data_IF_743975153657
#
_entry.id   IF_743975153657
#
_cell.length_a   1.000
_cell.length_b   1.000
_cell.length_c   1.000
_cell.angle_alpha   90.00
_cell.angle_beta   90.00
_cell.angle_gamma   90.00
#
_symmetry.space_group_name_H-M   'P 1'
#
loop_
_entity.id
_entity.type
_entity.pdbx_description
1 polymer ?
#
# COMPACT_ATOMS: atom_id res chain seq x y z
N UNK A 1 -0.56 -81.96 -26.88
CA UNK A 1 -0.16 -80.64 -25.37
C UNK A 1 -0.79 -79.21 -26.20
N UNK A 2 -1.29 -78.20 -25.79
CA UNK A 2 -2.28 -77.39 -26.69
C UNK A 2 -1.67 -76.02 -25.36
N UNK A 3 -0.55 -75.53 -25.68
CA UNK A 3 -0.12 -74.14 -24.98
C UNK A 3 -1.30 -73.14 -25.24
N UNK A 4 -1.88 -72.68 -24.29
CA UNK A 4 -2.84 -71.63 -24.04
C UNK A 4 -1.91 -70.48 -23.70
N UNK A 5 -1.39 -69.40 -24.83
CA UNK A 5 -1.00 -68.28 -24.23
C UNK A 5 -1.86 -66.94 -23.74
N UNK A 6 -2.40 -66.88 -21.97
CA UNK A 6 -2.83 -65.57 -21.87
C UNK A 6 -2.15 -64.47 -21.63
N UNK A 7 -2.84 -64.02 -22.54
CA UNK A 7 -2.02 -62.69 -22.97
C UNK A 7 -3.33 -61.23 -21.95
N UNK A 8 -2.28 -61.04 -20.73
CA UNK A 8 -2.63 -59.87 -19.95
C UNK A 8 -2.78 -58.56 -20.57
N UNK A 9 -4.10 -58.01 -20.97
CA UNK A 9 -4.10 -56.25 -21.54
C UNK A 9 -4.38 -55.37 -20.62
N UNK A 10 -2.61 -54.79 -19.87
CA UNK A 10 -2.87 -54.08 -19.21
C UNK A 10 -3.39 -52.65 -19.76
N UNK A 11 -4.61 -52.38 -18.80
CA UNK A 11 -5.20 -51.18 -19.26
C UNK A 11 -4.72 -49.84 -18.60
N UNK A 12 -3.82 -49.52 -19.35
CA UNK A 12 -3.36 -47.73 -19.01
C UNK A 12 -4.14 -47.10 -18.94
N UNK A 13 -4.83 -46.53 -17.88
CA UNK A 13 -5.29 -45.35 -17.52
C UNK A 13 -4.63 -43.96 -17.92
N UNK A 14 -4.93 -43.12 -18.45
CA UNK A 14 -4.45 -41.93 -19.01
C UNK A 14 -4.87 -41.08 -17.56
N UNK A 15 -3.90 -41.01 -16.78
CA UNK A 15 -4.21 -39.94 -15.24
C UNK A 15 -4.18 -38.59 -16.10
N UNK A 16 -5.01 -37.53 -15.54
CA UNK A 16 -5.47 -36.12 -16.20
C UNK A 16 -4.60 -35.77 -15.20
N UNK A 17 -3.14 -35.23 -15.86
CA UNK A 17 -2.89 -34.42 -14.94
C UNK A 17 -3.56 -32.86 -14.63
N UNK A 18 -4.06 -33.07 -13.20
CA UNK A 18 -4.39 -31.60 -12.32
C UNK A 18 -3.64 -30.98 -13.10
N UNK A 19 -3.69 -29.82 -13.87
CA UNK A 19 -2.50 -28.67 -13.89
C UNK A 19 -3.29 -27.76 -13.12
N UNK A 20 -2.13 -27.23 -11.79
CA UNK A 20 -2.52 -26.89 -10.74
C UNK A 20 -2.66 -25.16 -11.26
N UNK A 21 -3.83 -24.75 -10.40
CA UNK A 21 -4.16 -23.52 -10.96
C UNK A 21 -2.88 -22.51 -10.82
N UNK A 22 -2.53 -21.92 -11.59
CA UNK A 22 -1.72 -20.62 -11.49
C UNK A 22 -1.80 -20.04 -10.09
N UNK A 23 -0.75 -19.58 -9.69
CA UNK A 23 -0.82 -18.73 -7.92
C UNK A 23 -1.63 -17.34 -8.49
N UNK A 24 -2.13 -17.66 -7.00
CA UNK A 24 -2.94 -15.92 -7.08
C UNK A 24 -1.41 -14.83 -6.20
N UNK A 25 -1.35 -13.37 -7.42
CA UNK A 25 -0.21 -12.96 -6.80
C UNK A 25 -1.06 -11.79 -6.13
N UNK A 26 -0.67 -10.99 -5.18
CA UNK A 26 -1.42 -10.05 -4.32
C UNK A 26 -0.23 -9.03 -3.94
N UNK A 27 0.20 -7.90 -4.68
CA UNK A 27 1.01 -6.68 -4.41
C UNK A 27 0.97 -6.16 -3.26
N UNK A 28 2.65 -6.04 -2.57
CA UNK A 28 2.12 -5.04 -1.52
C UNK A 28 3.38 -3.75 -1.63
N UNK A 29 2.33 -2.74 -1.38
CA UNK A 29 3.26 -1.27 -1.48
C UNK A 29 3.97 -1.00 0.10
N UNK A 30 4.90 -0.36 0.27
CA UNK A 30 5.27 -0.09 1.62
C UNK A 30 4.34 0.88 2.49
N UNK A 31 2.68 0.47 2.44
CA UNK A 31 1.94 0.87 3.22
C UNK A 31 1.91 0.14 4.62
N UNK A 32 2.52 -1.32 4.80
CA UNK A 32 2.44 -1.59 5.56
C UNK A 32 3.84 -1.47 6.42
N UNK A 33 4.47 -2.25 7.41
CA UNK A 33 5.55 -2.68 7.79
C UNK A 33 6.04 -4.59 7.69
N UNK A 34 7.01 -4.44 6.34
CA UNK A 34 6.98 -6.06 6.02
C UNK A 34 8.64 -6.05 6.12
N UNK A 35 8.92 -5.66 7.09
CA UNK A 35 10.38 -6.13 7.33
C UNK A 35 10.84 -7.49 7.83
N UNK A 36 9.69 -8.74 7.78
CA UNK A 36 9.42 -9.80 8.50
C UNK A 36 9.21 -10.90 6.71
N UNK A 37 10.12 -11.18 6.52
CA UNK A 37 9.71 -12.28 5.27
C UNK A 37 9.10 -13.21 5.81
N UNK A 38 9.10 -14.54 7.36
CA UNK A 38 8.69 -14.83 7.31
C UNK A 38 7.02 -14.83 8.06
N UNK A 39 6.45 -13.26 8.21
CA UNK A 39 5.61 -13.14 8.20
C UNK A 39 4.62 -12.83 7.10
N UNK A 40 5.32 -12.62 5.81
CA UNK A 40 4.57 -12.94 4.79
C UNK A 40 4.25 -14.33 4.13
N UNK A 41 5.46 -14.95 4.61
CA UNK A 41 4.85 -16.25 3.92
C UNK A 41 4.16 -17.03 4.73
N UNK A 42 3.84 -16.88 5.92
CA UNK A 42 2.93 -17.58 7.12
C UNK A 42 1.30 -16.78 6.88
N UNK A 43 1.14 -15.36 6.18
CA UNK A 43 -0.07 -14.93 5.82
C UNK A 43 -0.55 -15.43 4.54
N UNK A 44 0.83 -16.07 3.50
CA UNK A 44 0.45 -16.54 1.97
C UNK A 44 -0.17 -17.56 2.85
N UNK A 45 0.49 -18.86 3.16
CA UNK A 45 -0.09 -20.21 3.57
C UNK A 45 -1.60 -20.19 4.23
N UNK A 46 -1.77 -19.20 5.37
CA UNK A 46 -3.08 -18.58 5.72
C UNK A 46 -4.16 -18.34 4.51
N UNK A 47 -3.54 -17.61 3.34
CA UNK A 47 -4.54 -17.33 2.56
C UNK A 47 -4.63 -18.22 1.24
N UNK A 48 -3.24 -18.88 1.15
CA UNK A 48 -3.74 -20.21 0.28
C UNK A 48 -5.28 -21.29 1.20
N UNK A 49 -5.16 -21.53 2.79
CA UNK A 49 -6.08 -22.58 3.10
C UNK A 49 -7.54 -21.92 3.08
N UNK A 50 -7.66 -21.03 2.70
CA UNK A 50 -8.25 -20.26 2.94
C UNK A 50 -9.37 -20.29 1.38
N UNK A 51 -8.20 -19.47 0.42
CA UNK A 51 -8.52 -19.52 -1.31
C UNK A 51 -8.85 -20.81 -2.00
N UNK A 52 -7.80 -21.90 -1.05
CA UNK A 52 -7.94 -23.42 -1.99
C UNK A 52 -6.63 -23.35 -3.23
N UNK A 53 -6.05 -22.03 -3.29
CA UNK A 53 -5.21 -21.37 -4.41
C UNK A 53 -4.12 -21.33 -3.64
N UNK A 54 -2.76 -21.60 -4.27
CA UNK A 54 -1.57 -20.79 -3.63
C UNK A 54 -1.68 -19.04 -3.78
N UNK A 55 -1.08 -18.53 -2.61
CA UNK A 55 -1.00 -17.50 -3.11
C UNK A 55 0.09 -16.57 -2.36
N UNK A 56 0.94 -15.55 -3.53
CA UNK A 56 2.23 -15.44 -3.85
C UNK A 56 2.41 -13.93 -3.62
N UNK A 57 2.53 -13.27 -2.30
CA UNK A 57 3.10 -11.63 -2.24
C UNK A 57 4.46 -11.43 -2.90
N UNK A 58 3.83 -9.94 -3.32
CA UNK A 58 4.94 -9.77 -4.71
C UNK A 58 5.47 -8.22 -4.47
N UNK A 59 6.27 -8.59 -3.83
CA UNK A 59 6.77 -6.74 -3.58
C UNK A 59 7.71 -6.14 -4.12
N UNK A 60 7.94 -4.67 -4.36
CA UNK A 60 7.96 -3.60 -5.27
C UNK A 60 9.02 -2.77 -4.45
N UNK A 61 9.63 -2.02 -4.75
CA UNK A 61 10.18 -0.89 -4.06
C UNK A 61 9.81 0.73 -3.96
N UNK A 62 8.68 0.86 -5.22
CA UNK A 62 7.59 2.37 -5.35
C UNK A 62 6.41 1.83 -5.47
N UNK A 63 5.33 2.64 -5.40
CA UNK A 63 3.67 2.25 -5.80
C UNK A 63 3.78 2.10 -7.02
N UNK A 64 4.32 2.57 -7.85
CA UNK A 64 4.43 2.77 -9.14
C UNK A 64 4.23 1.33 -10.23
N UNK A 65 5.60 0.55 -9.74
CA UNK A 65 6.07 -0.77 -10.17
C UNK A 65 4.35 -1.39 -9.62
N UNK A 66 3.84 -1.33 -8.28
CA UNK A 66 2.95 -2.53 -8.23
C UNK A 66 1.92 -1.95 -8.97
N UNK A 67 1.26 -0.43 -9.22
CA UNK A 67 0.92 -0.20 -9.94
C UNK A 67 0.71 -0.68 -11.55
N UNK A 68 1.84 -0.56 -12.12
CA UNK A 68 2.46 -1.09 -13.63
C UNK A 68 1.37 -2.93 -13.61
N UNK A 69 2.00 -3.86 -12.35
CA UNK A 69 2.17 -4.90 -12.37
C UNK A 69 0.19 -5.19 -12.35
N UNK A 70 -0.42 -4.28 -11.80
CA UNK A 70 -1.93 -4.58 -11.48
C UNK A 70 -2.83 -4.08 -13.39
N UNK A 71 -1.95 -2.67 -13.30
CA UNK A 71 -2.40 -2.18 -15.03
C UNK A 71 -2.21 -2.73 -15.76
N UNK A 72 -1.18 -3.82 -16.12
CA UNK A 72 -0.46 -4.85 -16.91
C UNK A 72 -1.45 -6.81 -16.96
N UNK A 73 -2.02 -6.79 -15.63
CA UNK A 73 -2.84 -7.90 -15.27
C UNK A 73 -1.62 -9.16 -14.86
N UNK A 74 -0.48 -8.52 -14.54
CA UNK A 74 0.63 -9.06 -13.72
C UNK A 74 0.60 -9.36 -11.94
N UNK A 75 -0.38 -9.08 -11.99
CA UNK A 75 -1.21 -9.34 -10.22
C UNK A 75 -2.46 -9.38 -10.26
N UNK A 76 -3.09 -9.95 -9.60
CA UNK A 76 -4.99 -9.60 -8.95
C UNK A 76 -5.02 -9.06 -8.10
N UNK A 77 -4.29 -9.14 -7.43
CA UNK A 77 -4.74 -8.04 -5.94
C UNK A 77 -3.21 -7.15 -6.09
N UNK A 78 -3.64 -5.94 -4.89
CA UNK A 78 -2.74 -5.21 -4.06
C UNK A 78 -3.43 -4.79 -3.38
N UNK A 79 -2.80 -4.45 -1.91
CA UNK A 79 -2.77 -3.42 -1.03
C UNK A 79 -1.89 -1.85 -1.51
N UNK A 80 -2.71 -1.40 -1.69
CA UNK A 80 -2.21 -0.01 -2.32
C UNK A 80 -2.51 1.15 -1.74
N UNK A 81 -1.82 2.32 -2.05
CA UNK A 81 -2.22 3.85 -1.36
C UNK A 81 -3.18 4.50 -2.18
N UNK A 82 -4.18 5.28 -1.03
CA UNK A 82 -4.73 5.48 -1.50
C UNK A 82 -4.80 6.82 -2.74
N UNK A 83 -3.65 7.29 -2.79
CA UNK A 83 -2.99 8.11 -4.16
C UNK A 83 -3.20 7.88 -5.26
N UNK A 84 -2.21 6.62 -5.34
CA UNK A 84 -2.96 5.77 -6.93
C UNK A 84 -3.98 5.21 -7.34
N UNK A 85 -5.13 4.60 -6.50
CA UNK A 85 -6.20 4.21 -6.42
C UNK A 85 -6.74 5.33 -7.23
N UNK A 86 -6.80 6.42 -6.80
CA UNK A 86 -8.05 7.73 -6.91
C UNK A 86 -7.21 8.65 -8.45
N UNK A 87 -6.08 8.04 -8.71
CA UNK A 87 -4.81 8.43 -9.54
C UNK A 87 -5.08 7.47 -11.06
N UNK A 88 -5.81 6.33 -10.97
CA UNK A 88 -5.91 5.11 -11.91
C UNK A 88 -6.34 5.83 -13.09
N UNK A 89 -5.33 5.69 -14.45
CA UNK A 89 -5.26 5.93 -15.52
C UNK A 89 -6.29 5.23 -15.97
N UNK A 90 -6.95 4.28 -15.42
CA UNK A 90 -8.31 2.88 -15.97
C UNK A 90 -8.73 3.33 -14.66
N UNK A 91 -9.57 3.73 -13.95
CA UNK A 91 -10.47 3.48 -13.19
C UNK A 91 -11.60 2.31 -13.20
N UNK A 92 -12.08 1.86 -13.96
CA UNK A 92 -12.44 0.62 -14.48
C UNK A 92 -11.80 -0.29 -14.44
N UNK A 93 -10.08 -0.43 -14.14
CA UNK A 93 -9.62 -1.48 -14.22
C UNK A 93 -9.29 -1.82 -12.72
N UNK A 94 -9.69 -0.87 -11.62
CA UNK A 94 -9.42 -0.90 -10.03
C UNK A 94 -11.15 -1.33 -9.66
N UNK A 95 -11.06 -2.16 -9.02
CA UNK A 95 -12.30 -2.57 -8.00
C UNK A 95 -11.76 -2.29 -6.84
N UNK A 96 -12.72 -1.91 -5.80
CA UNK A 96 -12.35 -1.32 -4.28
C UNK A 96 -12.69 -2.81 -3.90
N UNK A 97 -11.78 -3.19 -2.88
CA UNK A 97 -12.18 -4.48 -2.36
C UNK A 97 -12.51 -4.55 -1.12
N UNK A 98 -11.79 -3.65 -0.58
CA UNK A 98 -12.04 -3.73 1.49
C UNK A 98 -10.90 -2.90 1.51
N UNK A 99 -11.18 -2.33 2.88
CA UNK A 99 -10.00 -0.91 3.61
C UNK A 99 -10.02 -1.53 4.84
N UNK A 100 -8.66 -1.59 5.42
CA UNK A 100 -8.17 -2.18 6.53
C UNK A 100 -8.94 -1.07 7.50
N UNK A 101 -9.23 -1.34 8.71
CA UNK A 101 -9.50 -0.64 9.88
C UNK A 101 -8.53 -0.62 11.17
N UNK A 102 -8.49 0.75 11.63
CA UNK A 102 -7.18 0.91 12.33
C UNK A 102 -7.44 1.82 13.47
N UNK A 103 -7.39 1.08 15.03
CA UNK A 103 -8.48 2.39 16.16
C UNK A 103 -9.48 1.78 15.39
N UNK A 104 -10.13 1.57 15.03
CA UNK A 104 -12.22 1.49 15.21
C UNK A 104 -12.44 2.23 13.50
N UNK A 105 -11.65 2.88 13.10
CA UNK A 105 -12.19 3.65 11.79
C UNK A 105 -11.00 2.97 10.46
N UNK A 106 -12.05 3.18 9.35
CA UNK A 106 -11.04 2.77 8.19
C UNK A 106 -9.84 4.23 7.61
N UNK A 107 -9.73 5.12 8.51
CA UNK A 107 -8.68 6.02 8.26
C UNK A 107 -7.38 5.90 8.85
N UNK A 108 -6.51 6.97 8.57
CA UNK A 108 -5.34 7.76 8.84
C UNK A 108 -4.98 8.98 8.23
N UNK A 109 -3.67 9.58 9.15
CA UNK A 109 -3.54 10.76 9.10
C UNK A 109 -2.06 10.99 8.15
N UNK A 110 -1.35 11.87 7.50
CA UNK A 110 -0.64 12.40 7.47
C UNK A 110 -0.09 12.90 8.69
N UNK A 111 1.39 12.64 9.19
CA UNK A 111 2.81 13.05 10.00
C UNK A 111 3.36 14.05 9.18
N UNK A 112 3.42 15.19 9.35
CA UNK A 112 4.93 15.88 8.95
C UNK A 112 5.51 15.87 10.17
N UNK A 113 6.79 15.35 9.92
CA UNK A 113 7.75 14.91 11.38
C UNK A 113 8.91 16.08 11.17
N UNK A 114 10.00 15.99 12.29
CA UNK A 114 10.97 16.46 12.16
C UNK A 114 12.06 15.87 13.17
N UNK A 115 13.21 16.42 13.66
CA UNK A 115 14.23 15.40 14.47
C UNK A 115 13.99 16.41 15.86
N UNK A 116 13.56 15.28 17.01
CA UNK A 116 12.97 15.99 18.34
C UNK A 116 13.20 17.07 18.32
N UNK A 117 14.64 17.40 18.81
CA UNK A 117 15.54 18.33 19.54
C UNK A 117 15.65 19.75 18.27
N UNK A 118 14.95 19.72 17.42
CA UNK A 118 15.24 20.69 16.17
C UNK A 118 13.93 21.99 16.40
N UNK A 119 14.29 22.83 16.03
CA UNK A 119 13.91 24.35 16.17
C UNK A 119 12.11 24.21 15.70
N UNK A 120 12.03 23.75 14.78
CA UNK A 120 10.91 23.30 13.68
C UNK A 120 9.73 22.81 14.26
N UNK A 121 8.46 24.27 14.03
CA UNK A 121 7.63 23.82 14.82
C UNK A 121 6.14 23.84 13.99
N UNK A 122 6.47 24.39 12.52
CA UNK A 122 5.53 24.46 12.07
C UNK A 122 6.17 24.20 10.28
N UNK A 123 5.16 23.96 9.18
CA UNK A 123 5.35 23.82 8.08
C UNK A 123 6.79 25.12 7.40
N UNK A 124 6.40 25.97 7.65
CA UNK A 124 6.96 26.98 6.90
C UNK A 124 8.62 27.61 7.82
N UNK A 125 8.76 26.57 8.83
CA UNK A 125 10.40 26.85 9.51
C UNK A 125 11.03 25.40 8.37
N UNK A 126 10.52 24.91 7.62
CA UNK A 126 10.99 23.98 6.82
C UNK A 126 11.25 24.32 5.69
N UNK A 127 11.01 25.99 5.43
CA UNK A 127 11.75 26.79 4.08
C UNK A 127 12.91 26.82 3.87
N UNK A 128 13.63 26.44 2.91
CA UNK A 128 15.48 26.02 2.53
C UNK A 128 16.26 25.17 3.04
N UNK A 129 14.96 23.93 3.87
CA UNK A 129 15.45 23.09 4.71
C UNK A 129 15.42 21.46 3.23
N UNK A 130 16.31 20.70 4.26
CA UNK A 130 16.07 19.39 3.40
C UNK A 130 14.80 18.64 3.39
N UNK A 131 14.00 18.08 3.30
CA UNK A 131 12.88 17.66 3.24
C UNK A 131 12.63 16.29 2.60
N UNK A 132 12.40 15.41 3.06
CA UNK A 132 12.22 13.49 3.16
C UNK A 132 10.81 12.92 2.28
N UNK A 133 10.22 13.37 1.24
CA UNK A 133 9.45 12.12 0.85
C UNK A 133 9.53 10.98 0.94
N UNK A 134 8.30 10.28 1.18
CA UNK A 134 7.88 8.91 1.24
C UNK A 134 8.44 7.92 -0.15
N UNK A 135 7.35 8.58 -0.98
CA UNK A 135 7.04 7.69 -2.27
C UNK A 135 6.21 8.72 -3.18
N UNK A 136 6.51 9.10 -4.58
CA UNK A 136 5.94 9.92 -5.47
C UNK A 136 4.53 9.88 -5.67
N UNK A 137 3.96 8.43 -5.62
CA UNK A 137 2.56 8.22 -5.53
C UNK A 137 1.90 8.23 -4.24
N UNK A 138 2.12 8.33 -3.08
CA UNK A 138 2.02 8.33 -1.71
C UNK A 138 1.24 9.94 -1.12
N UNK A 139 0.26 8.97 -0.67
CA UNK A 139 -0.84 10.27 -0.27
C UNK A 139 -0.42 11.02 0.84
N UNK A 140 0.00 10.27 1.86
CA UNK A 140 0.46 10.50 3.18
C UNK A 140 1.91 11.42 3.05
N UNK A 141 2.73 10.53 2.16
CA UNK A 141 4.54 10.98 2.56
C UNK A 141 4.38 11.93 1.04
N UNK A 142 4.02 12.62 0.31
CA UNK A 142 3.95 13.10 -0.81
C UNK A 142 2.83 14.35 -0.96
N UNK A 143 1.66 13.93 -1.69
CA UNK A 143 0.68 14.21 -2.14
C UNK A 143 -0.12 15.91 -1.18
N UNK A 144 0.06 15.51 0.46
CA UNK A 144 -0.62 16.36 1.27
C UNK A 144 0.27 17.34 1.39
N UNK A 145 1.84 16.64 2.01
CA UNK A 145 2.66 17.88 2.08
C UNK A 145 2.97 18.95 0.94
N UNK A 146 2.68 18.32 -0.37
CA UNK A 146 2.71 19.00 -1.61
C UNK A 146 1.33 19.85 -1.96
N UNK A 147 0.31 19.46 -1.51
CA UNK A 147 -1.20 20.17 -1.63
C UNK A 147 -1.16 21.46 -0.55
N UNK A 148 -0.22 21.45 0.84
CA UNK A 148 0.10 22.39 1.61
C UNK A 148 0.67 23.61 1.16
N UNK A 149 1.85 23.26 -0.26
CA UNK A 149 2.42 24.53 -0.35
C UNK A 149 1.96 24.77 -1.49
N UNK A 150 1.28 24.15 -1.96
CA UNK A 150 0.33 24.67 -3.54
C UNK A 150 -0.47 25.80 -3.21
N UNK A 151 -0.76 25.23 -2.03
CA UNK A 151 -2.45 26.29 -1.71
C UNK A 151 -1.61 27.59 -0.79
N UNK A 152 -0.56 27.72 -0.53
CA UNK A 152 -0.11 29.12 -0.15
C UNK A 152 0.82 29.85 -1.40
N UNK A 153 0.82 29.04 -2.56
CA UNK A 153 1.54 29.43 -4.03
C UNK A 153 3.12 29.22 -3.83
N UNK A 154 3.62 28.09 -3.12
CA UNK A 154 4.33 27.88 -2.59
C UNK A 154 4.89 26.44 -3.82
N UNK A 155 6.27 26.29 -4.55
CA UNK A 155 6.74 24.87 -5.03
C UNK A 155 7.35 24.85 -4.39
N UNK A 156 6.87 23.07 -4.06
CA UNK A 156 8.64 22.16 -3.50
C UNK A 156 10.14 22.73 -3.82
N UNK A 157 9.95 22.48 -4.70
CA UNK A 157 11.47 23.06 -5.45
C UNK A 157 11.74 24.19 -5.29
N UNK A 158 11.21 25.21 -4.93
CA UNK A 158 11.48 26.52 -4.51
C UNK A 158 11.52 26.90 -3.02
N UNK A 159 11.14 25.62 -2.25
CA UNK A 159 10.21 25.80 -0.84
C UNK A 159 11.74 25.01 0.14
N UNK A 160 11.82 24.01 -0.45
CA UNK A 160 12.83 23.39 0.30
C UNK A 160 14.69 23.58 -0.61
N UNK A 161 15.25 23.34 0.20
CA UNK A 161 16.36 23.32 -0.79
C UNK A 161 16.77 22.44 -1.16
N UNK A 162 16.42 20.73 -0.48
CA UNK A 162 16.53 19.79 -1.00
C UNK A 162 15.70 18.70 -1.17
N UNK A 163 14.84 18.21 -1.57
CA UNK A 163 14.62 17.02 -1.45
C UNK A 163 14.74 15.91 -2.47
N UNK A 164 14.16 14.55 -1.10
CA UNK A 164 14.45 13.26 -1.89
C UNK A 164 13.38 12.61 -1.84
N UNK A 165 13.47 10.84 -2.51
CA UNK A 165 12.12 10.19 -1.91
C UNK A 165 13.05 9.08 -1.56
N UNK A 166 12.35 8.54 0.15
CA UNK A 166 13.18 6.68 0.38
C UNK A 166 12.11 5.98 0.20
N UNK A 167 11.06 6.00 -0.72
CA UNK A 167 10.63 4.84 -1.27
C UNK A 167 9.99 3.80 0.27
N UNK A 168 9.84 4.54 1.30
CA UNK A 168 9.20 4.06 2.41
C UNK A 168 8.95 4.76 3.18
N UNK A 169 7.65 4.22 4.02
CA UNK A 169 7.80 5.21 5.17
C UNK A 169 8.79 5.28 6.32
N UNK A 170 8.90 4.20 6.77
CA UNK A 170 9.76 3.56 7.79
C UNK A 170 11.65 4.57 7.82
N UNK A 171 11.62 4.29 6.24
CA UNK A 171 12.91 4.40 5.95
C UNK A 171 12.84 6.58 6.08
N UNK A 172 11.75 6.77 5.26
CA UNK A 172 11.35 8.49 6.37
C UNK A 172 11.64 9.09 7.28
N UNK A 173 10.96 8.32 8.64
CA UNK A 173 11.55 8.40 9.90
C UNK A 173 12.68 8.04 9.69
N UNK A 174 13.34 7.34 9.59
CA UNK A 174 14.19 6.49 10.14
C UNK A 174 15.63 7.95 9.56
N UNK A 175 15.67 8.70 8.10
CA UNK A 175 16.17 9.77 7.41
C UNK A 175 16.00 11.19 8.39
N UNK A 176 14.96 11.27 9.06
CA UNK A 176 14.60 12.22 9.77
C UNK A 176 14.81 12.14 11.46
N UNK A 177 15.00 10.81 11.67
CA UNK A 177 15.41 10.26 13.18
C UNK A 177 17.36 10.88 13.46
N UNK A 178 17.78 10.00 12.28
CA UNK A 178 19.55 10.52 11.65
C UNK A 178 19.71 11.83 10.99
N UNK A 179 18.39 13.07 11.11
CA UNK A 179 18.91 14.69 11.08
C UNK A 179 19.66 13.96 9.41
N UNK A 180 19.56 13.50 8.75
CA UNK A 180 19.77 13.16 6.98
C UNK A 180 18.62 14.24 6.51
N UNK A 181 17.32 14.14 6.93
CA UNK A 181 16.68 15.35 6.48
C UNK A 181 16.10 16.32 7.63
N UNK A 182 16.04 17.68 7.56
CA UNK A 182 15.31 18.74 8.20
C UNK A 182 13.70 17.95 8.32
N UNK A 183 13.43 17.33 7.82
CA UNK A 183 11.97 16.80 8.21
C UNK A 183 11.64 16.05 7.09
N UNK A 184 9.93 15.53 7.34
CA UNK A 184 9.97 14.19 6.29
C UNK A 184 7.98 14.22 6.40
N UNK A 185 7.69 13.31 5.77
CA UNK A 185 6.12 13.33 5.38
C UNK A 185 5.83 11.73 5.58
N UNK A 186 4.91 10.90 6.41
CA UNK A 186 5.11 10.10 6.60
C UNK A 186 3.54 9.52 6.96
N UNK A 187 3.09 8.65 7.07
CA UNK A 187 1.71 7.54 7.07
C UNK A 187 1.70 7.58 8.60
N UNK A 188 0.78 7.98 9.42
CA UNK A 188 0.57 7.95 10.54
C UNK A 188 0.24 6.27 11.00
N UNK A 189 -0.18 5.56 10.28
CA UNK A 189 -0.22 4.01 10.89
C UNK A 189 1.61 3.47 10.82
N UNK A 190 1.97 3.89 9.63
CA UNK A 190 3.36 3.45 9.90
C UNK A 190 3.81 3.79 11.08
N UNK A 191 4.20 5.55 11.21
CA UNK A 191 4.65 5.53 12.49
C UNK A 191 4.27 5.26 13.94
N UNK A 192 3.35 5.33 13.87
CA UNK A 192 2.69 4.45 15.25
C UNK A 192 3.05 3.10 15.83
N UNK A 193 2.97 2.11 14.36
CA UNK A 193 3.34 0.98 14.55
C UNK A 193 4.70 0.80 14.45
N UNK A 194 5.65 1.91 14.05
CA UNK A 194 7.30 1.71 14.38
C UNK A 194 7.40 1.69 15.33
N UNK A 195 6.67 3.43 15.75
CA UNK A 195 6.74 3.40 17.63
C UNK A 195 6.32 2.32 18.63
N UNK A 196 5.62 1.33 18.24
CA UNK A 196 5.13 -0.02 19.29
C UNK A 196 6.65 -0.82 19.33
N UNK A 197 7.32 -0.70 18.12
CA UNK A 197 8.64 -1.99 17.79
C UNK A 197 10.18 -1.42 17.42
N UNK A 198 9.73 0.10 17.17
CA UNK A 198 11.59 0.61 17.30
C UNK A 198 11.09 1.90 17.71
N UNK A 199 10.92 2.07 18.74
CA UNK A 199 10.48 3.63 19.80
C UNK A 199 11.57 4.26 19.73
N UNK A 200 13.00 3.60 20.02
CA UNK A 200 14.57 4.07 19.78
C UNK A 200 14.52 5.18 19.02
N UNK A 201 14.06 5.21 17.41
CA UNK A 201 13.83 5.56 16.13
C UNK A 201 12.59 6.90 16.03
N UNK A 202 11.51 6.23 16.63
CA UNK A 202 10.55 7.38 16.37
C UNK A 202 10.61 8.77 17.39
N UNK A 203 11.28 8.23 18.76
CA UNK A 203 11.29 9.25 19.72
C UNK A 203 12.23 10.05 19.48
N UNK A 204 13.21 9.86 18.43
CA UNK A 204 14.31 10.93 18.24
C UNK A 204 13.74 12.02 16.85
N UNK A 205 12.48 11.52 16.64
CA UNK A 205 11.49 12.66 15.81
C UNK A 205 10.42 13.17 16.56
N UNK A 206 10.08 13.85 16.16
CA UNK A 206 8.21 14.88 16.32
C UNK A 206 7.47 15.49 15.21
N UNK A 207 6.06 15.04 15.76
CA UNK A 207 4.98 15.63 14.72
C UNK A 207 4.74 17.20 15.04
N UNK A 208 5.01 17.66 13.57
CA UNK A 208 4.48 19.84 13.78
C UNK A 208 3.56 19.41 13.22
N UNK A 209 2.88 18.62 12.18
CA UNK A 209 1.75 18.63 11.83
C UNK A 209 0.51 17.43 11.60
N UNK A 210 -0.10 17.13 12.08
CA UNK A 210 -1.05 16.01 11.56
C UNK A 210 -2.43 17.00 10.18
N UNK A 211 -2.66 16.07 9.55
CA UNK A 211 -3.71 16.02 8.29
C UNK A 211 -5.12 16.05 8.99
N UNK A 212 -6.11 16.13 8.48
CA UNK A 212 -7.56 16.20 8.07
C UNK A 212 -7.02 14.27 7.59
N UNK A 213 -8.12 13.52 8.64
CA UNK A 213 -8.10 12.23 8.19
C UNK A 213 -8.35 11.68 6.73
N UNK A 214 -7.52 10.47 6.17
CA UNK A 214 -8.02 10.26 4.86
C UNK A 214 -8.46 8.88 4.85
N UNK A 215 -9.09 7.77 4.08
CA UNK A 215 -9.27 6.96 3.53
C UNK A 215 -7.61 6.45 3.82
N UNK A 216 -8.18 4.97 4.64
CA UNK A 216 -7.19 3.99 4.60
C UNK A 216 -6.73 3.51 3.58
N UNK A 217 -5.35 3.27 3.14
CA UNK A 217 -4.97 2.32 1.94
C UNK A 217 -5.55 1.22 1.73
N UNK A 218 -6.06 1.65 0.65
CA UNK A 218 -7.54 -0.17 0.08
C UNK A 218 -6.67 -0.98 -0.50
N UNK A 219 -7.02 -1.97 -0.34
CA UNK A 219 -7.22 -3.33 -1.00
C UNK A 219 -7.86 -3.58 -2.40
N UNK A 220 -7.51 -3.70 -3.36
CA UNK A 220 -7.75 -3.46 -4.79
C UNK A 220 -7.63 -4.97 -5.47
N UNK A 221 -8.65 -5.31 -6.88
CA UNK A 221 -8.22 -6.26 -7.82
C UNK A 221 -8.07 -5.49 -8.66
N UNK A 222 -7.64 -6.24 -9.65
CA UNK A 222 -7.23 -5.56 -11.00
C UNK A 222 -8.14 -6.58 -11.83
N UNK A 223 -7.97 -6.04 -13.21
CA UNK A 223 -8.92 -6.21 -14.35
C UNK A 223 -8.70 -7.52 -14.80
N UNK A 224 -9.97 -8.48 -14.75
CA UNK A 224 -9.55 -9.98 -15.46
C UNK A 224 -9.60 -10.75 -14.16
N UNK A 225 -10.11 -10.66 -13.08
CA UNK A 225 -9.66 -10.93 -12.19
C UNK A 225 -11.54 -12.06 -12.20
N UNK A 226 -11.18 -13.08 -11.95
CA UNK A 226 -12.76 -13.79 -11.65
C UNK A 226 -13.44 -13.28 -10.63
N UNK A 227 -14.75 -13.41 -10.86
CA UNK A 227 -15.44 -12.33 -9.86
C UNK A 227 -15.76 -13.77 -8.83
N UNK A 228 -15.47 -14.98 -8.42
CA UNK A 228 -15.95 -15.92 -7.61
C UNK A 228 -14.32 -15.74 -6.67
N UNK A 229 -13.29 -15.50 -7.28
CA UNK A 229 -12.22 -14.89 -6.76
C UNK A 229 -12.10 -14.26 -5.98
N UNK A 230 -12.22 -13.01 -6.97
CA UNK A 230 -12.69 -11.94 -6.16
C UNK A 230 -13.45 -11.43 -4.79
N UNK A 231 -14.77 -12.14 -4.96
CA UNK A 231 -15.35 -12.26 -4.03
C UNK A 231 -15.02 -13.07 -2.82
N UNK A 232 -14.51 -14.42 -3.56
CA UNK A 232 -13.78 -15.43 -1.71
C UNK A 232 -12.27 -14.42 -1.14
N UNK A 233 -11.39 -13.97 -2.08
CA UNK A 233 -10.69 -12.80 -1.21
C UNK A 233 -11.40 -11.91 -0.37
N UNK A 234 -11.90 -10.88 -1.30
CA UNK A 234 -12.78 -10.12 -0.29
C UNK A 234 -13.23 -11.00 1.28
N UNK A 235 -14.29 -11.76 0.96
CA UNK A 235 -14.61 -12.44 2.47
C UNK A 235 -13.81 -12.66 3.48
N UNK A 236 -12.58 -13.74 2.23
CA UNK A 236 -11.60 -14.26 3.35
C UNK A 236 -11.05 -13.30 4.25
N UNK A 237 -10.60 -11.86 3.76
CA UNK A 237 -10.07 -10.61 4.36
C UNK A 237 -10.82 -10.24 5.24
N UNK A 238 -12.57 -9.83 4.96
CA UNK A 238 -13.36 -9.73 6.14
C UNK A 238 -13.54 -10.32 7.10
N UNK A 239 -13.25 -11.47 6.83
CA UNK A 239 -13.43 -12.60 7.97
C UNK A 239 -12.15 -12.83 8.76
N UNK A 240 -11.01 -12.37 8.68
CA UNK A 240 -10.01 -12.84 9.78
C UNK A 240 -10.08 -12.39 10.77
N UNK A 241 -10.64 -11.35 11.31
CA UNK A 241 -11.16 -11.37 13.10
C UNK A 241 -12.32 -12.35 13.45
N UNK A 242 -12.93 -12.87 12.52
CA UNK A 242 -13.74 -14.68 13.08
C UNK A 242 -13.20 -15.40 13.70
N UNK A 243 -11.92 -16.08 13.07
CA UNK A 243 -10.58 -17.18 12.87
C UNK A 243 -9.72 -16.50 13.65
N UNK A 244 -9.24 -17.84 14.62
CA UNK A 244 -7.96 -17.16 15.30
C UNK A 244 -6.67 -17.15 14.70
N UNK A 245 -5.93 -17.68 13.55
CA UNK A 245 -5.34 -17.09 12.96
C UNK A 245 -5.22 -16.00 11.81
N UNK A 246 -6.46 -15.69 11.79
CA UNK A 246 -6.94 -14.07 11.13
C UNK A 246 -6.33 -12.88 11.95
N UNK A 247 -7.20 -13.28 13.35
CA UNK A 247 -6.74 -12.52 14.27
C UNK A 247 -5.29 -11.95 14.97
N UNK A 248 -4.78 -13.49 14.95
CA UNK A 248 -3.21 -13.24 15.04
C UNK A 248 -2.73 -12.42 14.04
N UNK A 249 -3.09 -12.74 12.78
CA UNK A 249 -2.24 -12.23 11.54
C UNK A 249 -2.46 -10.35 11.79
N UNK A 250 -4.16 -10.35 12.55
CA UNK A 250 -4.50 -8.45 12.25
C UNK A 250 -3.41 -8.24 13.43
N UNK A 251 -3.67 -8.36 14.76
CA UNK A 251 -2.82 -7.91 15.54
C UNK A 251 -1.38 -8.23 15.61
N UNK A 252 -0.80 -8.82 14.55
CA UNK A 252 0.95 -8.07 13.68
C UNK A 252 0.60 -6.90 12.70
N UNK A 253 -0.42 -6.83 12.16
CA UNK A 253 -0.68 -5.63 11.50
C UNK A 253 -1.00 -4.76 12.33
N UNK A 254 -1.30 -4.69 13.54
CA UNK A 254 -2.38 -3.79 14.23
C UNK A 254 -3.20 -3.08 13.56
N UNK A 255 -4.87 -4.21 12.81
CA UNK A 255 -5.68 -4.11 12.18
C UNK A 255 -6.25 -4.31 13.82
N UNK A 256 -7.82 -3.53 13.62
CA UNK A 256 -8.92 -4.40 13.99
C UNK A 256 -9.87 -5.45 12.57
N UNK A 257 -9.55 -5.40 11.51
CA UNK A 257 -9.93 -5.87 10.68
C UNK A 257 -9.73 -5.44 9.26
N UNK A 258 -10.66 -5.86 8.03
CA UNK A 258 -10.89 -5.22 6.80
C UNK A 258 -12.54 -5.11 6.76
N UNK A 259 -13.10 -3.82 5.83
CA UNK A 259 -14.49 -3.70 5.62
C UNK A 259 -15.04 -3.33 4.55
N UNK A 260 -15.98 -3.52 4.43
CA UNK A 260 -16.52 -2.77 3.25
C UNK A 260 -16.97 -1.01 3.00
N UNK A 261 -16.58 -0.74 2.68
CA UNK A 261 -16.44 0.82 2.51
C UNK A 261 -16.52 1.56 1.19
N UNK A 262 -17.24 2.62 0.98
CA UNK A 262 -18.06 3.15 -0.01
C UNK A 262 -16.58 4.31 -1.19
N UNK A 263 -16.41 4.05 -1.96
CA UNK A 263 -15.33 5.40 -2.83
C UNK A 263 -15.31 6.28 -2.29
N UNK A 264 -16.27 7.08 -1.86
CA UNK A 264 -16.25 8.72 -1.40
C UNK A 264 -15.45 8.43 -0.11
N UNK A 265 -15.04 7.40 0.30
CA UNK A 265 -13.85 7.28 1.52
C UNK A 265 -12.59 8.28 1.05
N UNK A 266 -12.28 8.13 0.06
CA UNK A 266 -11.04 8.93 -1.12
C UNK A 266 -11.11 10.29 -1.45
N UNK A 267 -12.42 11.19 -1.29
CA UNK A 267 -13.03 12.28 -1.67
C UNK A 267 -11.77 13.14 -1.16
N UNK A 268 -11.60 12.77 -0.12
CA UNK A 268 -10.56 13.86 0.58
C UNK A 268 -9.02 14.18 -0.20
N UNK A 269 -8.53 12.68 -0.42
CA UNK A 269 -7.48 12.67 -1.58
C UNK A 269 -7.78 12.94 -2.98
N UNK A 270 -8.52 12.69 -3.37
CA UNK A 270 -9.04 13.35 -5.08
C UNK A 270 -9.07 14.66 -4.96
N UNK A 271 -9.19 15.61 -3.85
CA UNK A 271 -9.46 17.18 -3.28
C UNK A 271 -8.14 17.69 -3.57
N UNK A 272 -7.46 16.97 -2.92
CA UNK A 272 -5.75 17.52 -2.65
C UNK A 272 -4.81 17.25 -4.42
N UNK A 273 -5.36 15.95 -4.55
CA UNK A 273 -4.49 15.61 -6.25
C UNK A 273 -5.46 16.70 -7.42
N UNK A 274 -6.68 17.14 -7.35
CA UNK A 274 -7.04 17.86 -8.26
C UNK A 274 -6.99 19.18 -7.90
N UNK A 275 -6.43 19.65 -6.34
CA UNK A 275 -5.65 20.93 -5.97
C UNK A 275 -3.93 21.51 -6.69
N UNK A 276 -3.48 20.38 -6.95
CA UNK A 276 -2.19 20.59 -7.38
C UNK A 276 -2.34 20.20 -9.03
N UNK A 277 -3.02 19.76 -9.76
CA UNK A 277 -3.44 19.45 -11.04
C UNK A 277 -4.15 21.06 -11.64
N UNK A 278 -4.44 21.46 -10.93
CA UNK A 278 -4.77 23.09 -11.49
C UNK A 278 -3.69 24.33 -11.03
N UNK A 279 -2.98 23.68 -10.27
CA UNK A 279 -1.86 24.65 -9.81
C UNK A 279 -0.64 24.40 -10.89
N UNK A 280 -0.36 23.20 -11.75
CA UNK A 280 0.26 22.94 -12.27
C UNK A 280 0.60 23.52 -13.79
N UNK A 281 0.99 24.68 -14.20
CA UNK A 281 1.19 25.66 -15.69
C UNK A 281 0.54 24.84 -16.30
N UNK A 282 -0.72 25.20 -17.28
CA UNK A 282 -1.04 24.81 -18.69
C UNK A 282 0.33 24.70 -19.15
N UNK A 283 0.65 23.58 -19.79
CA UNK A 283 1.83 23.33 -20.55
C UNK A 283 0.85 23.56 -22.44
N UNK A 284 1.00 24.66 -23.13
CA UNK A 284 0.04 25.13 -24.45
C UNK A 284 0.32 24.07 -25.27
N UNK A 285 -0.63 23.16 -25.40
CA UNK A 285 -0.48 21.92 -26.69
C UNK A 285 0.27 22.90 -28.06
N UNK A 286 1.30 22.34 -27.87
CA UNK A 286 1.86 23.01 -28.82
C UNK A 286 1.77 21.61 -30.19
N UNK A 287 0.54 21.39 -30.69
CA UNK A 287 0.85 20.71 -31.83
C UNK A 287 0.51 21.83 -33.07
N UNK A 288 1.52 22.05 -34.04
CA UNK A 288 1.76 22.73 -34.79
C UNK A 288 2.40 21.70 -35.83
#
# INVERSE_FOLDING_TARGET
MRLICLFLIFWITPGFAVSAEPPIRFGLTAVILTDNIRFLDEWSQYLEAKMGRKVEFVLRRSYREVMDLLDSGAIEFAWICGYPYVQSRKPESLQLMTVPVYRGEPRYFSYIIVPYNSPYKRLDDLKGKIFAFSDPDSNSGFLYPLSLLVKKGDKPETFFRQTFFTFNHAETVQAVSEQVADGGAVDSYIWESLAAIKPEVTEKTRIIKQSPSFGFPPIVSGLGVDANTVKLMKSTLENMNQDVDGKAFLARLKLDGFGDYPDSLFNGIRANAKAIQRSAPVVPDVTN
#
